data_IF_152571248815
#
_entry.id   IF_152571248815
#
_cell.length_a   1.000
_cell.length_b   1.000
_cell.length_c   1.000
_cell.angle_alpha   90.00
_cell.angle_beta   90.00
_cell.angle_gamma   90.00
#
_symmetry.space_group_name_H-M   'P 1'
#
loop_
_entity.id
_entity.type
_entity.pdbx_description
1 polymer ?
#
# COMPACT_ATOMS: atom_id res chain seq x y z
N UNK A 1 24.96 21.74 7.45
CA UNK A 1 24.34 20.93 6.79
C UNK A 1 24.46 20.06 6.30
N UNK A 2 23.70 19.08 6.48
CA UNK A 2 23.55 17.17 6.19
C UNK A 2 23.25 17.40 4.47
N UNK A 3 24.65 16.80 3.70
CA UNK A 3 24.70 16.45 2.82
C UNK A 3 23.72 15.16 2.37
N UNK A 4 22.80 15.78 1.14
CA UNK A 4 21.71 14.19 0.72
C UNK A 4 22.34 14.02 -0.59
N UNK A 5 22.50 12.36 -0.33
CA UNK A 5 22.76 11.63 -1.78
C UNK A 5 21.78 11.38 -1.92
N UNK A 6 21.93 10.81 -3.19
CA UNK A 6 21.06 10.06 -3.81
C UNK A 6 21.15 8.22 -3.40
N UNK A 7 20.05 7.67 -3.27
CA UNK A 7 20.15 6.40 -3.14
C UNK A 7 19.72 5.30 -4.06
N UNK A 8 19.13 6.04 -5.14
CA UNK A 8 18.18 5.21 -6.11
C UNK A 8 17.74 6.25 -6.92
N UNK A 9 18.16 6.02 -8.40
CA UNK A 9 17.66 6.77 -9.45
C UNK A 9 16.65 6.14 -10.60
N UNK A 10 16.09 6.03 -11.66
CA UNK A 10 15.17 5.37 -12.32
C UNK A 10 14.14 5.07 -12.11
N UNK A 11 13.28 5.53 -10.81
CA UNK A 11 12.20 5.15 -10.55
C UNK A 11 11.01 6.27 -11.22
N UNK A 12 10.52 5.47 -11.83
CA UNK A 12 8.88 6.11 -12.68
C UNK A 12 8.40 6.98 -11.35
N UNK A 13 7.49 5.98 -10.95
CA UNK A 13 6.91 6.48 -9.36
C UNK A 13 7.09 6.20 -8.43
N UNK A 14 7.35 6.43 -7.31
CA UNK A 14 7.67 5.85 -6.27
C UNK A 14 6.54 5.95 -5.17
N UNK A 15 6.07 5.05 -4.53
CA UNK A 15 4.92 4.76 -3.88
C UNK A 15 5.14 4.08 -2.60
N UNK A 16 4.70 3.94 -1.30
CA UNK A 16 4.57 2.95 -0.34
C UNK A 16 5.93 2.84 0.38
N UNK A 17 6.47 3.74 0.63
CA UNK A 17 8.31 3.61 1.08
C UNK A 17 8.22 2.62 2.41
N UNK A 18 8.85 1.65 2.46
CA UNK A 18 8.68 0.97 3.73
C UNK A 18 9.96 0.70 4.00
N UNK A 19 10.65 0.98 5.31
CA UNK A 19 11.77 0.40 5.75
C UNK A 19 11.95 -0.51 6.37
N UNK A 20 12.48 -2.27 6.35
CA UNK A 20 12.39 -3.12 7.08
C UNK A 20 13.57 -4.24 6.55
N UNK A 21 14.00 -4.41 7.75
CA UNK A 21 15.06 -5.70 7.79
C UNK A 21 16.66 -5.33 7.16
N UNK A 22 16.93 -3.84 6.85
CA UNK A 22 18.13 -2.75 6.53
C UNK A 22 17.65 -3.11 5.14
N UNK A 23 16.62 -2.74 4.57
CA UNK A 23 16.01 -2.78 3.24
C UNK A 23 14.75 -1.63 3.09
N UNK A 24 15.12 -0.98 1.86
CA UNK A 24 13.53 -0.21 1.28
C UNK A 24 12.94 -0.78 1.00
N UNK A 25 12.08 -0.87 0.94
CA UNK A 25 10.66 -1.49 -0.24
C UNK A 25 10.07 -0.56 -0.45
N UNK A 26 9.83 -0.36 -1.72
CA UNK A 26 8.72 0.67 -2.44
C UNK A 26 8.25 -0.13 -3.62
N UNK A 27 7.10 0.77 -3.86
CA UNK A 27 6.32 0.45 -5.45
C UNK A 27 6.71 1.30 -6.61
N UNK A 28 6.91 0.97 -7.59
CA UNK A 28 6.62 1.59 -8.74
C UNK A 28 5.88 1.89 -9.72
N UNK A 29 4.84 2.25 -9.43
CA UNK A 29 3.56 1.87 -9.85
C UNK A 29 3.59 1.91 -11.44
N UNK A 30 3.93 3.15 -12.23
CA UNK A 30 4.35 2.70 -13.44
C UNK A 30 4.87 2.04 -14.10
N UNK A 31 6.25 1.41 -13.32
CA UNK A 31 6.41 0.36 -14.12
C UNK A 31 5.89 -1.04 -13.33
N UNK A 32 4.97 -1.11 -12.71
CA UNK A 32 4.01 -2.18 -12.41
C UNK A 32 5.36 -2.92 -11.40
N UNK A 33 6.06 -2.87 -10.45
CA UNK A 33 7.02 -3.44 -10.11
C UNK A 33 7.28 -3.17 -8.41
N UNK A 34 7.21 -3.79 -7.54
CA UNK A 34 7.27 -3.98 -5.90
C UNK A 34 9.22 -4.12 -5.75
N UNK A 35 9.66 -3.01 -5.45
CA UNK A 35 11.33 -3.34 -5.19
C UNK A 35 11.65 -3.21 -3.69
N UNK A 36 13.12 -3.84 -4.01
CA UNK A 36 13.77 -4.30 -2.62
C UNK A 36 15.01 -3.51 -2.66
N UNK A 37 15.53 -2.50 -2.13
CA UNK A 37 16.40 -1.84 -2.05
C UNK A 37 17.47 -1.98 -1.24
N UNK A 38 19.06 -2.06 -1.03
CA UNK A 38 20.15 -2.60 -0.19
C UNK A 38 20.44 -1.38 -0.37
N UNK A 39 20.88 -0.62 1.24
CA UNK A 39 22.12 0.27 1.67
C UNK A 39 23.04 1.28 0.56
N UNK A 40 23.21 0.20 -0.24
CA UNK A 40 24.60 0.64 -1.44
C UNK A 40 23.04 1.11 -2.87
N UNK A 41 22.06 1.00 -2.37
CA UNK A 41 21.35 1.33 -3.69
C UNK A 41 21.22 0.21 -4.94
N UNK A 42 21.72 -1.28 -4.38
CA UNK A 42 21.35 -2.20 -5.28
C UNK A 42 19.29 -2.88 -5.31
N UNK A 43 18.99 -2.63 -6.50
CA UNK A 43 17.64 -2.65 -6.46
C UNK A 43 17.16 -4.20 -6.75
N UNK A 44 16.12 -4.56 -6.69
CA UNK A 44 15.60 -6.60 -6.51
C UNK A 44 14.41 -5.80 -6.73
N UNK A 45 13.91 -6.55 -7.77
CA UNK A 45 12.52 -6.40 -8.39
C UNK A 45 11.58 -7.71 -7.94
N UNK A 46 10.98 -7.73 -7.07
CA UNK A 46 10.57 -8.42 -6.14
C UNK A 46 8.94 -9.26 -6.35
N UNK A 47 8.48 -8.33 -6.93
CA UNK A 47 6.79 -8.57 -7.52
C UNK A 47 6.70 -7.76 -8.62
N UNK A 48 6.19 -8.33 -9.26
CA UNK A 48 5.46 -7.37 -10.68
C UNK A 48 3.89 -7.86 -10.52
N UNK A 49 3.09 -6.24 -10.31
CA UNK A 49 1.59 -6.09 -10.12
C UNK A 49 1.22 -5.25 -11.39
N UNK A 50 0.19 -5.86 -12.34
CA UNK A 50 0.02 -5.10 -13.59
C UNK A 50 -0.99 -4.16 -13.11
N UNK A 51 -1.36 -4.11 -12.30
CA UNK A 51 -2.53 -3.33 -11.83
C UNK A 51 -2.11 -2.28 -11.24
N UNK A 52 -0.62 -1.77 -10.97
CA UNK A 52 0.12 -0.85 -10.33
C UNK A 52 -0.22 -1.18 -8.84
N UNK A 53 0.92 -1.65 -8.62
CA UNK A 53 1.50 -1.80 -7.03
C UNK A 53 1.56 -0.37 -6.44
N UNK A 54 0.55 -0.18 -4.85
CA UNK A 54 1.00 0.64 -4.33
C UNK A 54 1.22 1.02 -2.90
N UNK A 55 0.48 0.37 -2.09
CA UNK A 55 1.00 0.56 -0.45
C UNK A 55 1.37 -0.57 -0.27
N UNK A 56 2.37 -0.76 0.46
CA UNK A 56 3.10 -2.22 0.86
C UNK A 56 2.97 -2.31 2.76
N UNK A 57 3.29 -3.80 2.99
CA UNK A 57 2.46 -3.98 4.56
C UNK A 57 3.19 -5.29 4.76
N UNK A 58 3.13 -5.73 5.97
CA UNK A 58 3.59 -7.19 6.58
C UNK A 58 2.51 -7.84 7.16
N UNK A 59 2.19 -8.52 6.95
CA UNK A 59 0.85 -9.70 8.31
C UNK A 59 2.33 -10.10 9.42
N UNK A 60 1.96 -10.33 10.71
CA UNK A 60 2.89 -10.48 11.66
C UNK A 60 3.84 -11.92 11.64
N UNK A 61 3.44 -12.67 10.36
CA UNK A 61 4.16 -14.15 10.21
C UNK A 61 5.27 -13.57 8.69
N UNK A 62 5.41 -12.59 8.79
CA UNK A 62 5.98 -11.81 7.92
C UNK A 62 5.88 -11.71 5.89
N UNK A 63 4.96 -12.69 6.08
CA UNK A 63 3.91 -11.92 4.67
C UNK A 63 3.47 -10.77 4.08
N UNK A 64 4.40 -10.58 2.96
CA UNK A 64 4.56 -9.07 2.60
C UNK A 64 3.18 -9.07 1.70
N UNK A 65 1.83 -7.73 2.25
CA UNK A 65 0.85 -7.63 1.49
C UNK A 65 1.07 -6.41 0.89
N UNK A 66 0.70 -6.23 -0.57
CA UNK A 66 0.81 -5.57 -1.82
C UNK A 66 -0.56 -4.75 -1.94
N UNK A 67 -0.94 -3.67 -2.33
CA UNK A 67 -1.80 -3.09 -2.30
C UNK A 67 -2.05 -3.05 -4.21
N UNK A 68 -2.62 -3.54 -4.79
CA UNK A 68 -3.22 -3.80 -6.40
C UNK A 68 -3.81 -2.52 -6.38
N UNK A 69 -3.32 -1.49 -6.97
CA UNK A 69 -4.46 -0.51 -6.96
C UNK A 69 -5.56 -0.07 -7.85
N UNK A 70 -5.51 -0.40 -9.12
CA UNK A 70 -6.35 -0.41 -10.08
C UNK A 70 -8.08 -1.22 -9.73
N UNK A 71 -7.16 -2.51 -9.75
CA UNK A 71 -8.51 -3.22 -9.00
C UNK A 71 -9.25 -3.47 -8.30
N UNK A 72 -8.44 -2.52 -6.90
CA UNK A 72 -8.96 -2.77 -5.48
C UNK A 72 -9.05 -3.77 -4.87
N UNK A 73 -7.47 -4.46 -5.05
CA UNK A 73 -7.35 -5.47 -4.69
C UNK A 73 -6.11 -5.28 -3.50
N UNK A 74 -6.48 -6.84 -2.61
CA UNK A 74 -5.03 -6.33 -1.45
C UNK A 74 -4.61 -7.82 -1.65
N UNK A 75 -3.52 -8.03 -2.29
CA UNK A 75 -2.14 -9.14 -2.68
C UNK A 75 -1.33 -10.02 -1.37
N UNK A 76 -1.66 -10.74 -1.43
CA UNK A 76 0.25 -11.80 -0.56
C UNK A 76 1.20 -11.72 -1.47
N UNK A 77 2.25 -11.86 -1.04
CA UNK A 77 3.61 -12.46 -1.99
C UNK A 77 3.78 -14.04 -1.19
N UNK A 78 3.32 -14.56 -1.61
CA UNK A 78 3.66 -15.88 -1.18
C UNK A 78 5.14 -16.62 -2.10
N UNK A 79 5.57 -17.91 -1.67
CA UNK A 79 6.97 -18.33 -2.64
C UNK A 79 6.09 -18.75 -3.80
N UNK A 80 4.89 -19.41 -4.53
CA UNK A 80 4.72 -19.34 -5.93
C UNK A 80 3.83 -18.33 -6.49
N UNK A 81 3.97 -16.76 -5.66
CA UNK A 81 4.25 -15.98 -6.37
C UNK A 81 3.00 -15.01 -5.90
N UNK A 82 1.77 -14.20 -6.18
CA UNK A 82 0.92 -13.12 -5.97
C UNK A 82 -0.51 -14.06 -5.51
N UNK A 83 -1.05 -14.10 -4.79
CA UNK A 83 -2.81 -14.84 -4.28
C UNK A 83 -3.15 -12.98 -4.03
N UNK A 84 -4.76 -13.17 -4.41
CA UNK A 84 -5.14 -12.38 -4.14
C UNK A 84 -5.80 -12.90 -2.47
N UNK A 85 -5.84 -11.28 -1.44
CA UNK A 85 -5.89 -11.81 -0.03
C UNK A 85 -7.41 -10.77 0.10
N UNK A 86 -7.83 -10.00 0.16
CA UNK A 86 -9.16 -9.66 -0.19
C UNK A 86 -9.13 -8.44 -1.26
N UNK A 87 -10.42 -8.52 -1.94
CA UNK A 87 -11.16 -7.92 -2.85
C UNK A 87 -11.50 -6.68 -1.95
N UNK A 88 -11.15 -5.37 -2.20
CA UNK A 88 -12.26 -3.85 -1.64
C UNK A 88 -12.72 -3.09 -2.20
N UNK A 89 -13.27 -3.59 -3.08
CA UNK A 89 -14.19 -3.00 -4.05
C UNK A 89 -15.45 -3.00 -3.12
N UNK A 90 -16.22 -3.42 -2.44
CA UNK A 90 -17.01 -3.34 -1.53
C UNK A 90 -17.42 -1.60 -0.72
N UNK A 91 -16.00 -1.48 -0.42
CA UNK A 91 -15.79 -0.01 0.50
C UNK A 91 -14.85 0.96 -0.32
N UNK A 92 -13.82 0.44 -1.34
CA UNK A 92 -12.93 1.85 -2.05
C UNK A 92 -13.79 2.19 -2.93
N UNK A 93 -14.25 2.97 -3.15
CA UNK A 93 -15.06 4.07 -3.97
C UNK A 93 -14.40 3.82 -5.73
N UNK A 94 -12.88 4.41 -5.62
CA UNK A 94 -12.05 4.18 -7.10
C UNK A 94 -10.52 3.72 -6.56
N UNK A 95 -9.55 3.69 -7.13
CA UNK A 95 -8.21 3.11 -6.98
C UNK A 95 -8.00 2.99 -5.53
N UNK A 96 -7.17 2.15 -4.99
CA UNK A 96 -6.33 1.99 -3.66
C UNK A 96 -5.27 2.89 -3.69
N UNK A 97 -4.82 2.77 -2.72
CA UNK A 97 -3.55 3.77 -2.52
C UNK A 97 -2.68 3.22 -1.43
N UNK A 98 -2.32 4.27 -0.48
CA UNK A 98 -0.82 3.47 0.87
C UNK A 98 -1.99 2.65 1.70
N UNK A 99 -0.92 1.55 2.68
CA UNK A 99 -2.23 1.30 3.71
C UNK A 99 -1.08 0.84 4.73
N UNK A 100 -1.30 0.85 5.82
CA UNK A 100 -0.97 0.71 6.95
C UNK A 100 -1.28 -0.79 7.63
N UNK A 101 -0.04 -2.00 8.06
CA UNK A 101 -0.42 -3.12 9.10
C UNK A 101 -0.36 -2.97 10.17
N UNK A 102 -1.14 -3.18 11.07
CA UNK A 102 -1.10 -3.05 12.95
C UNK A 102 -0.39 -4.71 13.52
N UNK A 103 0.29 -4.26 14.20
CA UNK A 103 0.89 -5.50 15.06
C UNK A 103 0.09 -6.90 14.92
N UNK A 104 -1.02 -6.81 14.94
CA UNK A 104 -2.15 -8.80 15.07
C UNK A 104 -3.02 -8.80 13.58
N UNK A 105 -2.16 -8.28 12.79
CA UNK A 105 -2.41 -8.13 11.14
C UNK A 105 -3.90 -7.46 10.20
N UNK A 106 -4.33 -6.69 10.72
CA UNK A 106 -5.22 -5.59 10.53
C UNK A 106 -4.83 -4.67 9.28
N UNK A 107 -5.19 -4.64 7.76
CA UNK A 107 -4.26 -3.97 6.98
C UNK A 107 -5.46 -3.21 7.30
N UNK A 108 -5.03 -1.26 6.81
CA UNK A 108 -6.22 -0.10 6.69
C UNK A 108 -5.83 0.41 5.31
N UNK A 109 -6.83 0.27 4.69
CA UNK A 109 -6.00 0.45 3.08
C UNK A 109 -7.17 1.64 2.66
N UNK A 110 -6.35 2.99 2.35
CA UNK A 110 -7.00 4.03 1.38
C UNK A 110 -7.16 3.87 0.10
N UNK A 111 -8.10 4.71 -0.68
CA UNK A 111 -8.38 5.55 -1.93
C UNK A 111 -8.76 6.44 -2.09
N UNK A 112 -8.89 6.31 -3.20
CA UNK A 112 -8.93 7.81 -4.11
C UNK A 112 -10.38 8.23 -4.26
N UNK A 113 -11.63 7.47 -4.19
CA UNK A 113 -12.38 7.88 -3.38
C UNK A 113 -13.74 8.17 -5.29
N UNK A 114 -13.23 8.18 -5.80
CA UNK A 114 -13.64 8.73 -7.13
C UNK A 114 -12.32 8.71 -8.23
N UNK A 115 -13.07 8.66 -9.32
CA UNK A 115 -12.48 9.18 -10.58
C UNK A 115 -12.15 10.53 -10.56
N UNK A 116 -11.08 10.99 -10.33
CA UNK A 116 -10.81 12.67 -10.31
C UNK A 116 -10.29 12.86 -11.70
N UNK A 117 -10.15 12.43 -12.59
CA UNK A 117 -10.03 12.21 -13.70
C UNK A 117 -11.08 13.10 -15.18
N UNK A 118 -12.46 11.97 -14.29
CA UNK A 118 -13.49 12.14 -15.23
C UNK A 118 -14.69 12.66 -14.33
N UNK A 119 -14.65 12.88 -13.06
CA UNK A 119 -15.76 13.28 -12.58
C UNK A 119 -15.78 14.53 -11.69
N UNK A 120 -15.70 15.90 -12.54
CA UNK A 120 -15.88 17.38 -12.14
C UNK A 120 -16.29 17.90 -10.42
N UNK A 121 -17.14 16.48 -9.60
CA UNK A 121 -17.24 16.64 -8.52
C UNK A 121 -16.40 15.40 -7.65
N UNK A 122 -15.92 16.31 -6.53
CA UNK A 122 -15.30 15.62 -5.23
C UNK A 122 -16.09 14.57 -4.33
N UNK A 123 -15.97 13.37 -4.17
CA UNK A 123 -16.62 13.04 -3.71
C UNK A 123 -15.33 11.79 -2.12
N UNK A 124 -15.92 12.10 -1.16
CA UNK A 124 -15.48 10.85 -0.14
C UNK A 124 -14.89 9.62 -0.74
N UNK A 125 -14.16 9.36 0.47
CA UNK A 125 -13.40 7.94 0.52
C UNK A 125 -14.06 7.20 1.94
N UNK A 126 -13.87 6.03 1.74
CA UNK A 126 -14.19 4.94 2.83
C UNK A 126 -12.98 4.63 3.12
N UNK A 127 -12.35 3.92 4.46
CA UNK A 127 -11.28 4.08 4.86
C UNK A 127 -11.39 2.07 4.71
N UNK A 128 -10.51 1.52 3.91
CA UNK A 128 -11.06 -0.17 4.37
C UNK A 128 -10.04 -0.52 5.35
N UNK A 129 -10.87 -1.72 6.05
CA UNK A 129 -10.17 -2.40 7.33
C UNK A 129 -10.08 -3.80 6.61
N UNK A 130 -9.19 -4.83 6.37
CA UNK A 130 -8.87 -6.03 6.15
C UNK A 130 -8.42 -6.74 7.22
N UNK A 131 -8.73 -7.57 7.52
CA UNK A 131 -8.96 -8.45 8.66
C UNK A 131 -7.78 -9.41 8.52
N UNK A 132 -7.23 -10.73 9.16
CA UNK A 132 -5.95 -11.67 8.95
C UNK A 132 -6.71 -12.43 7.66
N UNK A 133 -7.66 -13.00 8.30
CA UNK A 133 -8.49 -13.73 7.47
C UNK A 133 -9.17 -13.57 5.89
N UNK A 134 -9.10 -12.16 5.56
CA UNK A 134 -9.11 -11.34 4.57
C UNK A 134 -10.61 -10.66 4.45
N UNK A 135 -11.51 -11.06 5.54
CA UNK A 135 -12.59 -10.35 5.30
C UNK A 135 -12.65 -8.28 5.86
N UNK A 136 -13.38 -7.75 4.52
CA UNK A 136 -13.24 -6.72 4.58
C UNK A 136 -14.55 -5.92 4.59
N UNK A 137 -13.74 -4.78 5.56
CA UNK A 137 -14.71 -4.10 6.66
C UNK A 137 -14.83 -2.16 6.22
N UNK A 138 -15.41 -1.38 6.59
CA UNK A 138 -15.49 -0.15 6.69
C UNK A 138 -14.92 0.58 8.08
N UNK A 139 -13.62 0.53 7.86
CA UNK A 139 -13.20 1.05 8.88
C UNK A 139 -13.47 2.87 9.50
N UNK A 140 -13.78 3.99 8.33
CA UNK A 140 -14.39 4.62 8.61
C UNK A 140 -14.82 5.83 7.52
N UNK A 141 -15.26 6.41 6.91
CA UNK A 141 -16.20 7.28 6.24
C UNK A 141 -15.74 8.61 6.07
N UNK A 142 -16.63 9.27 4.85
CA UNK A 142 -16.25 10.74 4.84
C UNK A 142 -14.41 11.24 4.91
N UNK A 143 -13.67 10.57 4.29
CA UNK A 143 -12.13 11.26 4.59
C UNK A 143 -12.10 11.63 2.61
N UNK A 144 -10.94 12.41 2.83
CA UNK A 144 -10.62 12.69 1.01
C UNK A 144 -9.40 12.59 1.04
N UNK A 145 -9.32 11.73 -0.16
CA UNK A 145 -8.59 11.10 -0.42
C UNK A 145 -7.29 10.37 0.25
N UNK A 146 -7.71 9.67 1.47
CA UNK A 146 -6.76 8.59 2.48
C UNK A 146 -5.70 7.88 1.59
N UNK A 147 -4.74 8.63 2.49
CA UNK A 147 -3.14 8.23 1.35
C UNK A 147 -2.12 7.16 2.63
N UNK A 148 -1.53 8.23 3.07
CA UNK A 148 -0.13 7.95 4.06
C UNK A 148 -1.12 7.87 5.39
N UNK A 149 -0.77 6.72 6.13
CA UNK A 149 -1.13 6.12 7.09
C UNK A 149 -0.18 5.80 8.50
N UNK A 150 -0.61 5.93 9.71
CA UNK A 150 0.53 5.20 10.51
C UNK A 150 -0.44 5.31 12.06
N UNK A 151 -0.17 3.94 12.67
CA UNK A 151 -1.00 3.11 13.55
C UNK A 151 0.56 3.93 14.88
N UNK A 152 -0.03 4.21 16.25
CA UNK A 152 1.21 5.06 17.26
C UNK A 152 1.43 3.84 17.79
N UNK A 153 2.86 3.72 18.24
CA UNK A 153 3.53 2.79 19.34
C UNK A 153 2.44 1.83 19.90
N UNK A 154 0.95 2.50 20.65
CA UNK A 154 0.74 1.62 21.59
C UNK A 154 -0.99 0.85 20.90
N UNK A 155 -0.64 0.93 19.58
CA UNK A 155 -1.79 0.16 18.63
C UNK A 155 -2.98 1.00 18.94
N UNK A 156 -3.06 2.09 19.54
CA UNK A 156 -4.58 2.16 19.88
C UNK A 156 -5.16 3.65 19.20
N UNK A 157 -4.61 4.38 18.12
CA UNK A 157 -4.91 5.51 17.64
C UNK A 157 -4.02 5.11 15.91
N UNK A 158 -4.88 5.30 14.75
CA UNK A 158 -4.52 5.65 13.24
C UNK A 158 -4.78 6.56 13.12
N UNK A 159 -3.96 7.07 12.62
CA UNK A 159 -3.65 8.23 11.89
C UNK A 159 -4.00 8.29 10.80
N UNK A 160 -4.52 9.02 9.96
CA UNK A 160 -5.10 8.80 8.03
C UNK A 160 -4.69 10.46 7.82
#
# INVERSE_FOLDING_TARGET
MTELTVLLDGIYFGEGPRWRDGHLYLSDFYAQEVLKVDPAGKRESIATVPNQPSGLGWLPDGTMLIVSMKDRKLLKLTEDGLIEHADLSSVAGYHCNDMVVSDNGRAYVGNFGYNHYEEPVEKTANLARVDPDGSVHCAATGLRFPNGSVITPNGKTLVV
#
